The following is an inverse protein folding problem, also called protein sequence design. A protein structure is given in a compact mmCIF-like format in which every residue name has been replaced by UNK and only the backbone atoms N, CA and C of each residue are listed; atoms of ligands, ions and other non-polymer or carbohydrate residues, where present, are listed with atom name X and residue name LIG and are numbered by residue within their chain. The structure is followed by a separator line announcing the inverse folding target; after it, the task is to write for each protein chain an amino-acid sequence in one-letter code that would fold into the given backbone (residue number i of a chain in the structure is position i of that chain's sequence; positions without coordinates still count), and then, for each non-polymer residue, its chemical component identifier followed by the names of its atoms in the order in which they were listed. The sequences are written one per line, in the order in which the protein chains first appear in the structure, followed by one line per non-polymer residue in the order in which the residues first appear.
data_IF_985265724448
#
_entry.id   IF_985265724448
#
_cell.length_a   1.000
_cell.length_b   1.000
_cell.length_c   1.000
_cell.angle_alpha   90.00
_cell.angle_beta   90.00
_cell.angle_gamma   90.00
#
_symmetry.space_group_name_H-M   'P 1'
#
loop_
_entity.id
_entity.type
_entity.pdbx_description
1 polymer ?
#
# COMPACT_ATOMS: atom_id res chain seq x y z
N UNK A 1 0.47 -20.62 -2.35
CA UNK A 1 -0.79 -19.69 -1.90
C UNK A 1 -0.93 -18.66 -2.93
N UNK A 2 -1.82 -18.56 -3.37
CA UNK A 2 -2.24 -17.63 -5.12
C UNK A 2 -3.65 -16.68 -4.26
N UNK A 3 -3.84 -17.05 -2.93
CA UNK A 3 -5.10 -16.46 -2.16
C UNK A 3 -4.42 -15.22 -1.32
N UNK A 4 -4.64 -14.08 -0.97
CA UNK A 4 -4.59 -13.15 0.29
C UNK A 4 -5.42 -12.89 0.65
N UNK A 5 -5.97 -12.60 2.03
CA UNK A 5 -6.99 -12.16 2.54
C UNK A 5 -7.01 -11.20 3.19
N UNK A 6 -7.35 -10.18 3.67
CA UNK A 6 -7.31 -9.03 4.73
C UNK A 6 -8.32 -7.60 4.54
N UNK A 7 -8.64 -7.17 5.50
CA UNK A 7 -9.03 -6.41 5.68
C UNK A 7 -9.02 -5.03 4.82
N UNK A 8 -9.74 -4.32 4.14
CA UNK A 8 -9.92 -3.28 2.92
C UNK A 8 -9.03 -1.78 4.22
N UNK A 9 -8.37 -1.09 3.87
CA UNK A 9 -7.63 -0.17 4.30
C UNK A 9 -7.99 0.63 3.22
N UNK A 10 -8.54 1.98 3.18
CA UNK A 10 -9.19 2.68 1.82
C UNK A 10 -8.45 4.05 1.98
N UNK A 11 -7.96 4.16 0.32
CA UNK A 11 -7.01 5.63 0.28
C UNK A 11 -7.74 6.46 -1.22
N UNK A 12 -7.86 7.35 -1.21
CA UNK A 12 -8.52 7.95 -2.16
C UNK A 12 -7.29 7.90 -3.74
N UNK A 13 -7.50 9.17 -4.67
CA UNK A 13 -6.55 9.44 -5.66
C UNK A 13 -5.14 9.76 -5.32
N UNK A 14 -4.42 10.03 -6.35
CA UNK A 14 -2.95 10.55 -5.76
C UNK A 14 -2.66 10.51 -4.76
N UNK A 15 -2.52 9.71 -3.59
CA UNK A 15 -1.20 9.16 -2.77
C UNK A 15 -0.39 9.24 -3.38
N UNK A 16 0.54 10.25 -2.80
CA UNK A 16 2.11 10.20 -3.32
C UNK A 16 3.04 9.18 -2.14
N UNK A 17 4.37 9.45 -2.84
CA UNK A 17 5.07 8.63 -1.25
C UNK A 17 5.58 9.15 -0.40
N UNK A 18 5.22 11.13 -0.23
CA UNK A 18 5.46 11.94 1.01
C UNK A 18 4.56 10.97 2.01
N UNK A 19 3.11 10.86 1.30
CA UNK A 19 2.32 10.45 2.51
C UNK A 19 2.03 9.08 2.97
N UNK A 20 2.36 8.20 2.12
CA UNK A 20 2.98 6.78 2.13
C UNK A 20 4.21 6.43 3.21
N UNK A 21 5.39 7.63 3.08
CA UNK A 21 6.70 7.67 3.90
C UNK A 21 7.42 8.68 3.84
N UNK A 22 6.45 9.85 5.42
CA UNK A 22 7.41 11.35 5.18
C UNK A 22 8.74 11.31 5.14
N UNK A 23 9.45 12.38 4.29
CA UNK A 23 10.75 12.32 4.46
C UNK A 23 11.69 12.38 5.38
N UNK A 24 11.04 12.77 6.55
CA UNK A 24 11.80 12.54 7.39
C UNK A 24 12.44 11.38 8.14
N UNK A 25 11.67 10.19 7.78
CA UNK A 25 11.95 9.17 8.08
C UNK A 25 13.25 8.35 7.16
N UNK A 26 13.28 8.89 6.09
CA UNK A 26 14.15 8.10 4.94
C UNK A 26 15.93 8.12 5.71
N UNK A 27 16.09 8.58 6.67
CA UNK A 27 16.95 8.43 7.34
C UNK A 27 16.93 7.18 7.89
N UNK A 28 16.23 5.88 7.77
CA UNK A 28 16.07 5.21 8.76
C UNK A 28 16.34 4.28 6.97
N UNK A 29 17.05 2.73 7.37
CA UNK A 29 17.70 1.54 6.69
C UNK A 29 16.97 0.78 7.03
N UNK A 30 16.12 0.28 8.36
CA UNK A 30 15.57 -1.21 9.03
C UNK A 30 14.03 -0.78 8.56
N UNK A 31 13.79 -1.70 7.71
CA UNK A 31 12.21 -2.18 7.04
C UNK A 31 11.09 -1.78 8.30
N UNK A 32 11.23 -2.54 9.56
CA UNK A 32 10.58 -2.38 10.35
C UNK A 32 10.39 -0.96 11.12
N UNK A 33 11.24 -0.40 10.90
CA UNK A 33 11.64 0.90 11.30
C UNK A 33 10.73 1.93 10.39
N UNK A 34 11.26 2.00 9.16
CA UNK A 34 9.66 2.08 8.20
C UNK A 34 9.16 2.35 8.37
N UNK A 35 8.17 0.89 8.65
CA UNK A 35 7.12 0.37 8.97
C UNK A 35 6.30 1.09 9.97
N UNK A 36 7.00 1.29 10.81
CA UNK A 36 5.94 2.21 12.17
C UNK A 36 5.46 3.55 11.63
N UNK A 37 5.98 4.14 10.74
CA UNK A 37 5.71 5.35 9.94
C UNK A 37 5.03 5.31 8.43
N UNK A 38 4.70 4.29 8.40
CA UNK A 38 3.40 3.88 6.80
C UNK A 38 2.19 4.50 7.21
N UNK A 39 2.52 5.44 6.14
CA UNK A 39 1.11 6.14 5.94
C UNK A 39 1.11 7.35 7.08
N UNK A 40 1.64 7.53 7.96
CA UNK A 40 1.10 8.73 9.19
C UNK A 40 1.20 10.30 8.62
N UNK A 41 1.17 10.36 7.03
CA UNK A 41 0.99 11.30 6.67
C UNK A 41 -0.66 11.94 6.36
N UNK A 42 -1.22 10.24 6.49
CA UNK A 42 -2.73 10.32 6.43
C UNK A 42 -3.48 9.77 7.10
N UNK A 43 -2.86 9.04 7.88
CA UNK A 43 -3.34 8.32 8.79
C UNK A 43 -2.94 7.27 10.00
N UNK A 44 -2.15 8.65 10.91
CA UNK A 44 -1.08 7.90 12.00
C UNK A 44 -1.53 6.36 12.53
N UNK A 45 -2.86 6.10 12.69
CA UNK A 45 -3.40 4.34 13.41
C UNK A 45 -3.00 3.65 12.33
N UNK A 46 -2.40 4.01 11.09
CA UNK A 46 -2.47 3.05 10.10
C UNK A 46 -1.24 1.25 10.31
N UNK A 47 -0.37 2.13 10.84
CA UNK A 47 0.48 0.93 11.35
C UNK A 47 -0.50 -0.32 12.22
N UNK A 48 -1.08 0.08 13.38
CA UNK A 48 -1.66 -0.85 14.11
C UNK A 48 -2.87 -1.89 13.07
N UNK A 49 -3.33 -0.61 12.10
CA UNK A 49 -4.54 -1.80 11.27
C UNK A 49 -3.60 -2.24 10.42
N UNK A 50 -2.63 -1.99 9.52
CA UNK A 50 -2.29 -3.20 9.00
C UNK A 50 -1.25 -4.47 9.74
N UNK A 51 -1.24 -4.36 10.72
CA UNK A 51 -0.52 -5.20 11.66
C UNK A 51 -1.00 -6.76 11.49
N UNK A 52 -1.74 -6.73 11.66
CA UNK A 52 -2.81 -8.20 11.74
C UNK A 52 -2.77 -8.68 9.83
N UNK A 53 -2.38 -7.98 8.92
CA UNK A 53 -2.20 -7.78 7.59
C UNK A 53 -3.58 -7.54 6.94
N UNK A 54 -3.68 -6.35 6.03
CA UNK A 54 -4.32 -5.68 5.66
C UNK A 54 -4.44 -6.15 4.23
N UNK A 55 -5.43 -5.38 3.08
CA UNK A 55 -5.74 -4.96 1.59
C UNK A 55 -5.49 -3.61 1.95
N UNK A 56 -4.51 -2.85 1.39
CA UNK A 56 -4.91 -1.54 0.19
C UNK A 56 -5.76 -1.56 -0.81
N UNK A 57 -6.82 -0.69 -0.53
CA UNK A 57 -7.94 -0.48 -1.78
C UNK A 57 -7.32 1.41 -2.08
N UNK A 58 -7.38 1.79 -3.33
CA UNK A 58 -6.51 2.92 -3.66
C UNK A 58 -7.50 3.58 -4.72
N UNK A 59 -7.60 4.98 -4.95
CA UNK A 59 -8.33 5.27 -6.59
C UNK A 59 -6.71 5.33 -7.25
N UNK A 60 -6.91 6.15 -8.05
CA UNK A 60 -6.04 6.55 -8.96
C UNK A 60 -4.72 7.18 -9.01
N UNK A 61 -3.54 6.96 -9.67
CA UNK A 61 -2.18 7.30 -9.76
C UNK A 61 -1.13 6.72 -8.22
N UNK A 62 -1.64 5.84 -7.66
CA UNK A 62 -1.30 5.30 -6.46
C UNK A 62 0.47 5.11 -6.24
N UNK A 63 1.00 6.13 -4.99
CA UNK A 63 2.47 5.83 -5.28
C UNK A 63 3.43 7.00 -5.90
N UNK A 64 2.31 8.25 -6.49
CA UNK A 64 2.57 9.34 -6.93
C UNK A 64 4.06 9.78 -6.64
N UNK A 65 4.68 11.19 -7.29
CA UNK A 65 5.51 11.98 -6.45
C UNK A 65 6.94 11.51 -6.81
N UNK A 66 7.72 11.55 -6.18
CA UNK A 66 9.11 11.33 -5.90
C UNK A 66 9.47 9.66 -5.85
N UNK A 67 10.52 9.36 -6.25
CA UNK A 67 11.05 8.51 -6.74
C UNK A 67 11.35 7.52 -5.11
N UNK A 68 10.91 7.11 -4.00
CA UNK A 68 11.11 6.49 -2.73
C UNK A 68 10.97 4.70 -2.59
N UNK A 69 12.30 3.88 -2.71
CA UNK A 69 11.85 2.71 -2.57
C UNK A 69 11.81 2.27 -1.22
N UNK A 70 11.67 3.24 -0.12
CA UNK A 70 11.10 3.06 1.03
C UNK A 70 9.83 2.71 1.21
N UNK A 71 8.88 3.68 0.17
CA UNK A 71 7.70 3.84 0.48
C UNK A 71 6.88 2.38 0.22
N UNK A 72 7.43 1.78 -0.65
CA UNK A 72 6.65 -0.13 -0.98
C UNK A 72 7.38 -0.91 0.19
N UNK A 73 8.47 -0.51 0.57
CA UNK A 73 9.15 -1.19 1.84
C UNK A 73 8.31 -0.85 3.33
N UNK A 74 8.13 0.11 3.52
CA UNK A 74 7.21 0.82 4.94
C UNK A 74 6.30 -0.39 5.34
N UNK A 75 5.39 -0.53 3.17
CA UNK A 75 4.02 -0.77 3.39
C UNK A 75 3.78 -2.41 3.71
N UNK A 76 4.70 -3.25 2.87
CA UNK A 76 4.92 -4.47 3.05
C UNK A 76 5.76 -4.78 4.39
N UNK A 77 6.78 -4.56 5.23
CA UNK A 77 6.90 -4.27 6.35
C UNK A 77 5.98 -4.02 7.92
N UNK A 78 4.67 -3.09 7.35
CA UNK A 78 3.49 -2.88 8.10
C UNK A 78 2.59 -3.96 8.24
N UNK A 79 2.54 -4.34 7.21
CA UNK A 79 1.82 -5.87 6.94
C UNK A 79 0.70 -5.64 6.09
N UNK A 80 1.17 -5.29 5.15
CA UNK A 80 -0.15 -4.86 3.70
C UNK A 80 0.74 -6.03 2.92
N UNK A 81 -0.62 -6.89 2.92
CA UNK A 81 -0.77 -8.47 1.92
C UNK A 81 -0.92 -8.15 0.20
N UNK A 82 -1.41 -6.79 -0.07
CA UNK A 82 -1.66 -6.33 -1.26
C UNK A 82 -2.22 -5.01 -1.01
N UNK A 83 -1.37 -3.97 -2.33
CA UNK A 83 -2.27 -3.02 -3.12
C UNK A 83 -3.36 -2.77 -4.20
N UNK A 84 -4.08 -3.13 -4.43
CA UNK A 84 -4.90 -3.11 -5.00
C UNK A 84 -5.44 -1.83 -5.23
N UNK A 85 -5.00 -0.59 -6.87
CA UNK A 85 -5.71 0.60 -6.92
C UNK A 85 -6.63 0.62 -8.34
N UNK A 86 -7.13 1.74 -8.57
CA UNK A 86 -7.39 1.83 -10.08
C UNK A 86 -6.49 1.90 -11.05
N UNK A 87 -5.49 2.91 -10.44
CA UNK A 87 -3.51 2.79 -11.33
C UNK A 87 -2.68 3.10 -10.18
N UNK A 88 -1.62 2.85 -10.47
CA UNK A 88 -0.47 3.08 -10.19
C UNK A 88 0.88 3.83 -10.73
N UNK A 89 1.26 4.91 -10.07
CA UNK A 89 2.65 5.49 -10.65
C UNK A 89 4.04 4.10 -11.16
N UNK A 90 4.32 4.87 -12.18
CA UNK A 90 5.57 4.18 -12.41
C UNK A 90 6.60 3.32 -11.82
N UNK A 91 6.92 4.21 -11.20
CA UNK A 91 8.18 4.08 -10.01
C UNK A 91 8.12 3.17 -9.18
N UNK A 92 6.57 3.99 -8.12
CA UNK A 92 5.93 2.50 -7.19
C UNK A 92 5.76 1.52 -8.12
N UNK A 93 5.33 1.33 -8.72
CA UNK A 93 4.64 -0.68 -9.52
C UNK A 93 5.98 -1.07 -9.12
N UNK A 94 6.70 -0.70 -10.07
CA UNK A 94 8.14 -1.21 -10.61
C UNK A 94 8.78 -1.83 -9.12
N UNK A 95 9.36 -0.75 -8.24
CA UNK A 95 9.26 -1.12 -6.68
C UNK A 95 8.69 -1.91 -6.07
N UNK A 96 7.21 -1.72 -5.85
CA UNK A 96 6.50 -2.78 -5.05
C UNK A 96 6.70 -4.17 -5.77
N UNK A 97 6.88 -4.60 -7.11
CA UNK A 97 6.76 -5.38 -7.40
C UNK A 97 8.62 -5.98 -7.24
N UNK A 98 9.68 -5.42 -7.25
CA UNK A 98 10.86 -5.93 -6.96
C UNK A 98 11.15 -6.39 -5.73
N UNK A 99 10.25 -5.54 -4.55
CA UNK A 99 10.23 -6.01 -3.12
C UNK A 99 9.56 -7.10 -2.83
N UNK A 100 8.90 -7.60 -3.56
CA UNK A 100 7.61 -8.42 -3.27
C UNK A 100 6.48 -8.30 -2.71
N UNK A 101 5.97 -7.06 -3.11
CA UNK A 101 4.83 -6.07 -2.46
C UNK A 101 3.41 -6.34 -3.78
N UNK A 102 2.67 -7.31 -3.82
CA UNK A 102 1.57 -7.31 -4.76
C UNK A 102 0.83 -6.26 -4.96
N UNK A 103 0.89 -5.76 -6.31
CA UNK A 103 0.16 -4.39 -6.51
C UNK A 103 -0.64 -5.05 -8.35
N UNK A 104 -1.96 -4.44 -7.74
CA UNK A 104 -3.17 -5.15 -8.56
C UNK A 104 -3.54 -4.13 -9.11
N UNK A 105 -3.82 -3.94 -10.54
CA UNK A 105 -5.07 -2.78 -11.51
C UNK A 105 -6.09 -3.27 -11.13
N UNK A 106 -7.40 -2.86 -10.86
CA UNK A 106 -8.71 -2.58 -10.59
C UNK A 106 -9.49 -1.48 -10.76
N UNK A 107 -10.60 -2.09 -12.08
CA UNK A 107 -11.14 -0.80 -12.67
C UNK A 107 -12.34 -0.55 -11.58
N UNK A 108 -12.56 0.47 -11.13
CA UNK A 108 -14.20 0.53 -10.36
C UNK A 108 -13.61 -0.34 -8.71
N UNK A 109 -12.59 -0.54 -8.73
CA UNK A 109 -11.95 -1.14 -7.19
C UNK A 109 -12.89 -0.08 -5.93
N UNK A 110 -12.72 0.82 -6.34
CA UNK A 110 -12.49 2.22 -5.60
C UNK A 110 -14.10 2.75 -5.06
N UNK A 111 -14.86 2.69 -6.27
CA UNK A 111 -16.17 2.84 -5.82
C UNK A 111 -16.85 1.41 -5.29
N UNK A 112 -16.27 0.31 -5.29
CA UNK A 112 -16.87 -1.02 -4.62
C UNK A 112 -16.95 -1.74 -3.25
N UNK A 113 -15.66 -0.51 -2.86
CA UNK A 113 -15.49 -1.72 -1.61
C UNK A 113 -15.27 -0.49 -0.66
N UNK A 114 -15.15 -0.54 0.44
CA UNK A 114 -15.81 0.71 1.67
C UNK A 114 -14.34 0.20 2.93
N UNK A 115 -14.31 1.14 3.48
CA UNK A 115 -13.38 0.73 4.58
C UNK A 115 -14.01 -0.13 5.63
N UNK A 116 -12.84 -0.91 5.65
CA UNK A 116 -13.01 -2.32 6.69
C UNK A 116 -13.75 -3.56 5.65
N UNK A 117 -14.21 -3.47 4.89
CA UNK A 117 -14.35 -4.71 4.20
C UNK A 117 -13.77 -6.13 3.75
N UNK A 118 -14.31 -7.08 4.36
CA UNK A 118 -13.34 -8.28 4.42
C UNK A 118 -12.66 -8.77 3.39
N UNK A 119 -12.08 -8.07 1.86
CA UNK A 119 -11.52 -9.19 0.47
C UNK A 119 -10.87 -10.55 0.86
N UNK A 120 -10.77 -11.30 -0.47
CA UNK A 120 -9.51 -11.89 -0.88
C UNK A 120 -9.00 -11.46 -2.20
N UNK A 121 -7.84 -11.71 -2.35
CA UNK A 121 -7.43 -11.31 -4.11
C UNK A 121 -6.57 -12.60 -4.35
N UNK A 122 -7.11 -13.20 -5.37
CA UNK A 122 -6.16 -13.82 -6.38
C UNK A 122 -5.40 -13.24 -6.99
N UNK A 123 -4.26 -13.78 -6.63
CA UNK A 123 -2.98 -13.21 -7.41
C UNK A 123 -2.68 -13.46 -8.68
N UNK A 124 -3.13 -14.68 -9.31
CA UNK A 124 -2.68 -14.93 -10.41
C UNK A 124 -3.98 -14.84 -11.44
N UNK A 125 -5.18 -14.81 -11.06
CA UNK A 125 -6.40 -14.37 -11.66
C UNK A 125 -6.42 -13.16 -11.86
N UNK A 126 -6.32 -12.07 -10.56
CA UNK A 126 -6.25 -10.63 -10.44
C UNK A 126 -8.22 -10.47 -9.73
#
# INVERSE_FOLDING_TARGET
MTEVKGKVVKFDDNINTDVIIPGRYLIYTDPFELAKHAMEGVDPSFPEKAKQGCIIVAGKNFGCGSSREQAPVALKYAGVKAVVAESFARIFYRNAINIGLPALTCRGVHSKLQEGDEVAVNLQEG
#
